data_IF_630623061640
#
_entry.id   IF_630623061640
#
_cell.length_a   1.000
_cell.length_b   1.000
_cell.length_c   1.000
_cell.angle_alpha   90.00
_cell.angle_beta   90.00
_cell.angle_gamma   90.00
#
_symmetry.space_group_name_H-M   'P 1'
#
loop_
_entity.id
_entity.type
_entity.pdbx_description
1 polymer ?
#
# COMPACT_ATOMS: atom_id res chain seq x y z
N UNK A 1 15.70 -0.13 -6.37
CA UNK A 1 14.87 -1.34 -6.67
C UNK A 1 15.86 -2.11 -6.95
N UNK A 2 17.43 -2.16 -7.17
CA UNK A 2 18.88 -2.77 -7.49
C UNK A 2 18.39 -4.41 -5.65
N UNK A 3 18.85 -3.52 -5.15
CA UNK A 3 19.26 -4.44 -3.88
C UNK A 3 18.15 -5.47 -3.79
N UNK A 4 17.01 -5.22 -4.24
CA UNK A 4 15.58 -5.90 -3.76
C UNK A 4 15.59 -7.37 -4.96
N UNK A 5 16.40 -6.69 -5.93
CA UNK A 5 16.13 -7.81 -6.99
C UNK A 5 17.31 -8.85 -6.73
N UNK A 6 18.42 -8.34 -6.30
CA UNK A 6 19.81 -8.86 -6.18
C UNK A 6 19.51 -9.52 -4.57
N UNK A 7 19.01 -9.49 -3.78
CA UNK A 7 19.44 -9.32 -2.50
C UNK A 7 18.04 -9.35 -1.46
N UNK A 8 17.42 -8.10 -1.44
CA UNK A 8 16.05 -8.38 -0.08
C UNK A 8 14.96 -8.83 -0.46
N UNK A 9 14.32 -9.39 -1.57
CA UNK A 9 13.73 -10.43 -1.90
C UNK A 9 14.15 -11.95 -1.38
N UNK A 10 14.92 -12.26 -1.45
CA UNK A 10 14.96 -13.67 -1.04
C UNK A 10 15.42 -13.62 0.37
N UNK A 11 16.52 -12.57 0.69
CA UNK A 11 17.23 -12.38 2.26
C UNK A 11 15.64 -12.36 3.30
N UNK A 12 14.94 -11.52 2.77
CA UNK A 12 13.80 -11.58 3.86
C UNK A 12 12.94 -12.96 3.90
N UNK A 13 12.36 -13.37 3.72
CA UNK A 13 12.24 -15.00 3.88
C UNK A 13 13.28 -15.79 4.57
N UNK A 14 14.76 -15.65 4.20
CA UNK A 14 15.83 -16.28 5.04
C UNK A 14 15.77 -15.67 6.61
N UNK A 15 15.45 -14.53 6.77
CA UNK A 15 15.35 -13.72 8.45
C UNK A 15 13.88 -14.55 8.58
N UNK A 16 13.04 -14.91 8.24
CA UNK A 16 11.57 -15.36 9.19
C UNK A 16 12.47 -16.78 9.60
N UNK A 17 13.03 -17.90 8.39
CA UNK A 17 13.30 -19.17 9.19
C UNK A 17 14.11 -18.86 10.08
N UNK A 18 15.34 -17.78 10.24
CA UNK A 18 15.97 -17.49 11.11
C UNK A 18 15.46 -17.06 12.51
N UNK A 19 14.43 -16.44 12.69
CA UNK A 19 13.55 -16.27 13.82
C UNK A 19 13.12 -17.35 13.97
N UNK A 20 12.41 -17.73 13.75
CA UNK A 20 11.52 -19.19 14.06
C UNK A 20 12.56 -20.09 13.90
N UNK A 21 13.72 -20.67 13.98
CA UNK A 21 14.69 -21.38 14.28
C UNK A 21 15.53 -20.91 15.56
N UNK A 22 15.67 -19.79 15.97
CA UNK A 22 16.34 -19.39 17.17
C UNK A 22 14.85 -19.29 18.16
N UNK A 23 13.57 -18.79 17.67
CA UNK A 23 12.99 -18.72 18.82
C UNK A 23 12.52 -20.15 19.28
N UNK A 24 12.01 -21.41 18.34
CA UNK A 24 12.29 -23.12 18.42
C UNK A 24 13.57 -23.36 19.40
N UNK A 25 14.67 -23.13 18.90
CA UNK A 25 15.96 -23.09 19.65
C UNK A 25 15.99 -22.59 21.37
N UNK A 26 15.09 -21.52 21.64
CA UNK A 26 15.61 -21.12 22.57
C UNK A 26 14.63 -20.72 23.83
N UNK A 27 13.18 -21.16 23.22
CA UNK A 27 12.06 -21.00 24.22
C UNK A 27 11.07 -22.28 23.50
N UNK A 28 11.94 -24.10 23.59
CA UNK A 28 11.38 -25.02 22.81
C UNK A 28 9.77 -25.11 23.44
N UNK A 29 9.65 -24.70 24.54
CA UNK A 29 8.47 -25.02 25.34
C UNK A 29 6.97 -24.14 24.60
N UNK A 30 7.61 -23.59 23.84
CA UNK A 30 6.03 -22.66 23.23
C UNK A 30 6.24 -22.71 21.39
N UNK A 31 4.62 -23.06 21.15
CA UNK A 31 5.03 -23.30 19.62
C UNK A 31 4.78 -21.55 18.85
N UNK A 32 5.62 -21.15 18.47
CA UNK A 32 5.49 -19.73 18.08
C UNK A 32 5.37 -19.69 16.76
N UNK A 33 3.82 -19.07 16.44
CA UNK A 33 3.82 -18.60 14.71
C UNK A 33 4.60 -16.94 14.90
N UNK A 34 5.33 -17.21 14.20
CA UNK A 34 6.10 -16.15 13.82
C UNK A 34 5.44 -15.24 12.68
N UNK A 35 4.58 -13.82 12.86
CA UNK A 35 3.78 -13.11 11.75
C UNK A 35 4.85 -12.48 11.14
N UNK A 36 4.84 -11.86 9.82
CA UNK A 36 5.24 -10.70 8.94
C UNK A 36 5.44 -9.29 9.81
N UNK A 37 6.71 -9.41 9.90
CA UNK A 37 7.09 -8.21 10.97
C UNK A 37 7.50 -7.28 9.90
N UNK A 38 8.14 -7.67 8.87
CA UNK A 38 9.38 -6.89 7.98
C UNK A 38 8.61 -5.82 7.29
N UNK A 39 8.83 -5.06 7.01
CA UNK A 39 7.98 -3.90 6.42
C UNK A 39 9.24 -2.76 5.73
N UNK A 40 9.20 -2.10 4.67
CA UNK A 40 9.63 -1.80 3.93
C UNK A 40 9.38 -0.49 3.11
N UNK A 41 9.65 0.65 3.46
CA UNK A 41 9.75 2.04 2.55
C UNK A 41 10.43 2.85 2.23
N UNK A 42 10.23 4.00 0.99
CA UNK A 42 10.86 4.11 0.50
C UNK A 42 10.76 5.29 -0.07
N UNK A 43 11.83 6.92 -0.04
CA UNK A 43 11.29 8.24 -0.39
C UNK A 43 11.20 8.51 -1.64
N UNK A 44 12.38 7.65 -2.17
CA UNK A 44 13.14 7.59 -4.01
C UNK A 44 11.42 7.84 -4.41
N UNK A 45 11.60 9.19 -5.32
CA UNK A 45 10.48 9.32 -5.70
C UNK A 45 8.68 9.81 -5.43
N UNK A 46 9.22 9.88 -4.27
CA UNK A 46 7.89 10.75 -3.01
C UNK A 46 8.29 11.66 -2.53
N UNK A 47 9.54 11.84 -1.89
CA UNK A 47 10.09 13.46 -1.09
C UNK A 47 9.71 14.21 -2.46
N UNK A 48 9.50 15.41 -2.54
CA UNK A 48 9.32 16.84 -3.28
C UNK A 48 9.58 17.80 -2.64
N UNK A 49 9.98 17.82 -1.06
CA UNK A 49 10.57 19.13 -0.19
C UNK A 49 11.61 19.68 -1.15
N UNK A 50 11.39 20.72 -1.40
CA UNK A 50 12.43 21.65 -1.85
C UNK A 50 13.47 20.96 -3.11
N UNK A 51 12.82 19.61 -3.68
CA UNK A 51 13.26 19.32 -5.03
C UNK A 51 11.86 19.13 -6.12
N UNK A 52 12.03 20.68 -6.82
CA UNK A 52 11.12 20.47 -7.89
C UNK A 52 11.16 19.41 -9.44
N UNK A 53 12.26 18.66 -9.01
CA UNK A 53 12.39 17.40 -9.90
C UNK A 53 11.45 16.23 -9.93
N UNK A 54 11.08 16.13 -8.51
CA UNK A 54 9.81 15.06 -7.58
C UNK A 54 8.61 15.44 -7.78
N UNK A 55 8.27 15.18 -9.50
CA UNK A 55 6.13 15.93 -9.73
C UNK A 55 5.58 14.38 -9.21
N UNK A 56 4.06 14.47 -9.14
CA UNK A 56 3.62 13.78 -9.39
C UNK A 56 3.72 12.89 -10.22
N UNK A 57 3.91 12.60 -11.59
CA UNK A 57 4.06 12.45 -12.41
C UNK A 57 5.67 11.33 -12.15
N UNK A 58 6.52 11.87 -11.13
CA UNK A 58 7.70 11.01 -11.22
C UNK A 58 7.25 10.12 -10.05
N UNK A 59 6.25 10.58 -9.11
CA UNK A 59 5.64 9.77 -8.10
C UNK A 59 4.60 8.52 -8.92
N UNK A 60 4.14 8.88 -9.42
CA UNK A 60 3.24 7.57 -10.56
C UNK A 60 4.12 6.49 -11.13
N UNK A 61 5.28 6.98 -11.47
CA UNK A 61 6.57 6.62 -12.11
C UNK A 61 6.93 5.94 -11.34
N UNK A 62 7.63 6.12 -9.77
CA UNK A 62 7.88 5.56 -9.13
C UNK A 62 7.02 4.24 -8.67
N UNK A 63 5.93 4.42 -8.10
CA UNK A 63 4.88 4.03 -7.60
C UNK A 63 4.82 2.43 -8.90
N UNK A 64 4.42 2.49 -9.91
CA UNK A 64 4.63 1.58 -11.43
C UNK A 64 5.82 0.87 -10.89
N UNK A 65 7.33 1.04 -10.95
CA UNK A 65 8.25 0.45 -11.11
C UNK A 65 8.30 -0.12 -10.24
N UNK A 66 8.36 0.16 -8.53
CA UNK A 66 8.35 -0.69 -7.61
C UNK A 66 6.85 -1.74 -7.71
N UNK A 67 5.81 -1.37 -8.31
CA UNK A 67 4.59 -2.81 -9.03
C UNK A 67 5.51 -3.68 -9.61
N UNK A 68 6.36 -3.23 -11.07
CA UNK A 68 6.88 -4.44 -11.65
C UNK A 68 7.62 -5.27 -10.99
N UNK A 69 8.69 -4.27 -10.71
CA UNK A 69 9.65 -5.17 -9.66
C UNK A 69 9.60 -6.57 -9.05
N UNK A 70 8.28 -6.50 -8.31
CA UNK A 70 7.54 -7.52 -7.40
C UNK A 70 6.66 -8.54 -7.85
N UNK A 71 5.85 -7.85 -9.01
CA UNK A 71 5.26 -8.82 -9.46
C UNK A 71 6.18 -9.41 -10.47
N UNK A 72 7.12 -8.72 -11.22
CA UNK A 72 8.09 -9.59 -12.34
C UNK A 72 8.68 -10.60 -10.92
N UNK A 73 9.20 -10.34 -9.83
CA UNK A 73 9.64 -11.52 -8.91
C UNK A 73 8.93 -12.77 -8.43
N UNK A 74 7.67 -12.06 -8.21
CA UNK A 74 6.13 -13.27 -8.35
C UNK A 74 6.38 -14.45 -9.17
N UNK A 75 6.21 -13.78 -10.35
CA UNK A 75 6.02 -14.26 -11.50
C UNK A 75 7.23 -15.52 -12.17
N UNK A 76 8.52 -15.06 -11.49
CA UNK A 76 10.26 -15.79 -11.53
C UNK A 76 9.76 -17.26 -10.62
N UNK A 77 9.00 -16.99 -9.48
CA UNK A 77 8.94 -17.76 -8.28
C UNK A 77 7.53 -19.06 -8.42
N UNK A 78 6.46 -18.45 -8.95
CA UNK A 78 5.54 -19.14 -9.54
C UNK A 78 6.17 -20.06 -10.56
N UNK A 79 6.58 -19.45 -11.60
CA UNK A 79 7.77 -20.41 -12.46
C UNK A 79 8.35 -21.66 -12.11
N UNK A 80 8.55 -21.65 -10.97
CA UNK A 80 9.47 -22.51 -10.70
C UNK A 80 8.78 -23.63 -9.55
N UNK A 81 7.46 -23.65 -9.10
CA UNK A 81 6.56 -23.97 -9.04
C UNK A 81 5.78 -24.68 -9.54
N UNK A 82 5.60 -24.46 -10.69
CA UNK A 82 5.09 -24.83 -11.76
C UNK A 82 6.08 -25.90 -11.99
N UNK A 83 7.33 -25.87 -11.99
CA UNK A 83 7.92 -27.01 -12.06
C UNK A 83 8.32 -28.35 -11.08
N UNK A 84 8.23 -27.57 -9.73
CA UNK A 84 8.34 -28.44 -8.86
C UNK A 84 7.35 -29.52 -8.23
N UNK A 85 5.87 -29.06 -8.69
CA UNK A 85 4.93 -29.49 -8.25
C UNK A 85 4.33 -30.68 -9.36
N UNK A 86 4.82 -31.83 -9.48
CA UNK A 86 4.93 -32.68 -10.54
C UNK A 86 3.83 -33.84 -10.04
N UNK A 87 3.36 -33.34 -8.93
CA UNK A 87 2.35 -34.79 -8.04
C UNK A 87 1.46 -34.90 -8.83
N UNK A 88 1.56 -36.00 -9.22
CA UNK A 88 0.12 -36.75 -10.25
C UNK A 88 -0.94 -37.16 -8.87
N UNK A 89 -2.26 -37.07 -9.68
CA UNK A 89 -3.65 -36.96 -9.39
C UNK A 89 -3.65 -39.22 -9.18
N UNK A 90 -2.99 -39.44 -9.75
CA UNK A 90 -2.93 -41.64 -9.96
C UNK A 90 -2.23 -41.75 -8.70
N UNK A 91 -1.34 -41.30 -8.33
CA UNK A 91 -0.45 -41.87 -6.96
C UNK A 91 -1.00 -40.60 -6.01
N UNK A 92 -1.71 -40.03 -5.43
CA UNK A 92 -1.99 -39.40 -4.48
C UNK A 92 -3.25 -39.06 -4.13
N UNK A 93 -4.40 -38.88 -3.24
CA UNK A 93 -5.49 -38.67 -3.43
C UNK A 93 -5.87 -37.13 -2.82
N UNK A 94 -6.47 -36.41 -3.85
CA UNK A 94 -6.08 -34.67 -3.82
C UNK A 94 -7.99 -34.62 -2.78
N UNK A 95 -7.55 -33.84 -1.73
CA UNK A 95 -7.90 -33.83 -1.11
C UNK A 95 -9.01 -32.75 -1.76
N UNK A 96 -10.41 -32.80 -1.72
CA UNK A 96 -11.76 -32.01 -2.24
C UNK A 96 -11.78 -30.42 -1.83
N UNK A 97 -11.36 -29.68 -0.55
CA UNK A 97 -11.03 -28.07 -0.79
C UNK A 97 -10.15 -27.88 -1.40
N UNK A 98 -9.40 -28.58 -1.78
CA UNK A 98 -8.27 -28.38 -2.86
C UNK A 98 -8.63 -28.11 -4.22
N UNK A 99 -9.46 -29.21 -4.52
CA UNK A 99 -10.26 -29.55 -5.97
C UNK A 99 -10.84 -28.52 -5.96
N UNK A 100 -11.79 -27.52 -5.69
CA UNK A 100 -12.73 -26.41 -5.34
C UNK A 100 -11.56 -24.94 -5.65
N UNK A 101 -10.57 -25.11 -4.59
CA UNK A 101 -9.36 -24.09 -5.00
C UNK A 101 -8.79 -23.96 -6.46
N UNK A 102 -8.98 -25.33 -6.56
CA UNK A 102 -8.26 -25.47 -8.17
C UNK A 102 -9.27 -25.11 -9.36
N UNK A 103 -10.45 -25.43 -9.53
CA UNK A 103 -11.48 -25.26 -10.01
C UNK A 103 -11.50 -23.43 -10.10
N UNK A 104 -11.53 -22.81 -9.08
CA UNK A 104 -11.15 -20.93 -8.84
C UNK A 104 -10.20 -20.59 -9.47
N UNK A 105 -9.27 -21.53 -9.54
CA UNK A 105 -8.05 -20.80 -10.00
C UNK A 105 -8.12 -20.85 -11.43
N UNK A 106 -8.09 -21.90 -11.85
CA UNK A 106 -8.46 -22.59 -13.22
C UNK A 106 -9.44 -21.46 -14.02
N UNK A 107 -10.80 -21.24 -13.31
CA UNK A 107 -11.91 -19.72 -14.19
C UNK A 107 -10.98 -18.89 -13.47
N UNK A 108 -10.00 -18.17 -12.30
CA UNK A 108 -9.06 -17.55 -12.75
C UNK A 108 -8.78 -16.80 -13.70
N UNK A 109 -7.67 -17.90 -14.40
CA UNK A 109 -6.61 -17.94 -15.25
C UNK A 109 -7.02 -17.60 -16.66
N UNK A 110 -8.90 -18.27 -16.81
CA UNK A 110 -9.26 -18.04 -18.30
C UNK A 110 -8.55 -18.91 -19.36
N UNK A 111 -7.51 -19.56 -19.12
CA UNK A 111 -6.94 -20.59 -19.55
C UNK A 111 -7.16 -22.00 -19.39
N UNK A 112 -8.28 -22.29 -18.27
CA UNK A 112 -8.22 -23.86 -17.89
C UNK A 112 -7.76 -24.89 -18.98
N UNK A 113 -8.60 -25.17 -20.08
CA UNK A 113 -8.57 -26.10 -20.79
C UNK A 113 -6.74 -26.16 -21.24
N UNK A 114 -6.30 -25.26 -21.81
CA UNK A 114 -4.50 -25.05 -22.04
C UNK A 114 -3.90 -26.02 -20.44
N UNK A 115 -4.26 -25.30 -19.53
CA UNK A 115 -3.45 -25.83 -18.54
C UNK A 115 -3.25 -27.20 -18.23
N UNK A 116 -4.95 -27.51 -18.01
CA UNK A 116 -4.98 -28.66 -18.00
C UNK A 116 -4.61 -29.47 -19.12
N UNK A 117 -4.74 -29.66 -20.77
CA UNK A 117 -4.01 -29.75 -21.26
C UNK A 117 -2.51 -30.50 -21.51
N UNK A 118 -2.10 -29.35 -20.85
CA UNK A 118 -0.61 -29.23 -21.05
C UNK A 118 0.13 -30.51 -19.66
N UNK A 119 -0.89 -30.41 -18.63
CA UNK A 119 -0.73 -30.94 -17.42
C UNK A 119 -1.38 -31.92 -16.80
N UNK A 120 -1.56 -33.02 -17.50
CA UNK A 120 -2.80 -34.22 -17.43
C UNK A 120 -2.77 -34.36 -16.27
N UNK A 121 -3.70 -35.01 -15.14
CA UNK A 121 -3.39 -35.42 -13.78
C UNK A 121 -2.46 -34.66 -12.60
N UNK A 122 -1.79 -33.54 -12.87
CA UNK A 122 -1.12 -33.06 -12.65
C UNK A 122 -1.72 -31.67 -11.28
N UNK A 123 -2.38 -32.06 -10.37
CA UNK A 123 -3.52 -30.75 -9.77
C UNK A 123 -2.60 -29.27 -9.33
N UNK A 124 -1.47 -29.69 -8.58
CA UNK A 124 -0.93 -28.80 -8.52
C UNK A 124 0.13 -28.08 -9.33
N UNK A 125 0.82 -28.65 -10.36
CA UNK A 125 1.09 -27.75 -11.36
C UNK A 125 0.09 -27.19 -11.61
N UNK A 126 -1.30 -27.52 -12.15
CA UNK A 126 -2.29 -26.94 -12.79
C UNK A 126 -2.80 -25.60 -12.15
N UNK A 127 -2.96 -25.99 -10.69
CA UNK A 127 -3.16 -24.50 -9.85
C UNK A 127 -2.18 -23.77 -9.86
N UNK A 128 -0.72 -24.23 -9.80
CA UNK A 128 0.33 -23.01 -9.98
C UNK A 128 0.22 -22.27 -11.18
N UNK A 129 0.17 -22.76 -12.23
CA UNK A 129 -0.19 -22.63 -13.60
C UNK A 129 -1.06 -21.58 -14.03
N UNK A 130 -2.30 -21.66 -13.22
CA UNK A 130 -3.07 -20.59 -12.90
C UNK A 130 -3.12 -19.83 -12.15
N UNK A 131 -2.47 -19.79 -10.83
CA UNK A 131 -1.81 -18.27 -10.25
C UNK A 131 -1.19 -17.41 -11.30
N UNK A 132 -0.07 -18.60 -11.57
CA UNK A 132 1.10 -18.38 -12.83
C UNK A 132 -0.07 -16.84 -14.26
N UNK A 133 -0.69 -16.96 -14.24
CA UNK A 133 -1.24 -16.66 -15.71
C UNK A 133 -2.11 -15.58 -14.63
N UNK A 134 -2.47 -15.42 -13.71
CA UNK A 134 -2.90 -14.35 -13.19
C UNK A 134 -2.52 -13.54 -12.59
N UNK A 135 -0.81 -13.54 -12.16
CA UNK A 135 -0.04 -12.62 -11.92
C UNK A 135 0.59 -12.30 -13.62
N UNK A 136 0.98 -13.05 -14.37
CA UNK A 136 1.41 -12.43 -15.80
C UNK A 136 0.17 -11.00 -16.07
N UNK A 137 -0.98 -11.70 -16.37
CA UNK A 137 -2.19 -10.84 -16.12
C UNK A 137 -2.22 -9.51 -15.47
N UNK A 138 -1.60 -8.97 -14.43
CA UNK A 138 -1.16 -8.18 -13.81
C UNK A 138 -0.09 -6.99 -14.65
N UNK A 139 0.64 -7.71 -15.53
CA UNK A 139 1.83 -6.81 -16.50
C UNK A 139 0.96 -6.29 -17.46
N UNK A 140 0.62 -7.23 -18.38
CA UNK A 140 -0.26 -6.79 -19.73
C UNK A 140 -1.40 -6.63 -19.47
N UNK A 141 -2.15 -6.87 -18.37
CA UNK A 141 -3.47 -6.77 -18.55
C UNK A 141 -4.85 -7.19 -19.07
N UNK A 142 -4.38 -8.54 -20.15
CA UNK A 142 -5.39 -8.72 -21.18
C UNK A 142 -4.66 -10.17 -21.29
N UNK A 143 -4.10 -10.97 -20.43
CA UNK A 143 -4.02 -12.43 -20.12
C UNK A 143 -4.58 -13.34 -19.37
N UNK A 144 -5.29 -12.81 -18.74
CA UNK A 144 -6.46 -13.43 -17.58
C UNK A 144 -6.78 -12.68 -16.70
N UNK A 145 -7.72 -13.31 -15.81
CA UNK A 145 -8.03 -11.71 -14.62
C UNK A 145 -7.02 -11.89 -13.59
N UNK A 146 -6.26 -10.47 -13.73
CA UNK A 146 -5.57 -10.44 -12.52
C UNK A 146 -6.41 -10.47 -11.24
N UNK A 147 -5.12 -10.29 -9.96
CA UNK A 147 -5.12 -10.75 -8.84
C UNK A 147 -5.85 -8.84 -8.13
N UNK A 148 -7.06 -8.93 -8.03
CA UNK A 148 -7.54 -7.05 -7.10
C UNK A 148 -6.43 -6.78 -6.07
N UNK A 149 -6.13 -7.94 -5.39
CA UNK A 149 -5.22 -7.55 -4.09
C UNK A 149 -4.12 -8.06 -3.98
N UNK A 150 -3.62 -8.11 -3.48
CA UNK A 150 -2.46 -9.13 -2.78
C UNK A 150 -2.71 -10.11 -1.40
N UNK A 151 -4.41 -10.12 -1.17
CA UNK A 151 -4.49 -11.07 -0.44
C UNK A 151 -4.99 -12.32 -1.17
N UNK A 152 -5.39 -11.91 -2.03
CA UNK A 152 -5.96 -13.30 -2.86
C UNK A 152 -4.82 -13.60 -3.07
N UNK A 153 -3.60 -13.61 -3.65
CA UNK A 153 -2.62 -14.34 -3.84
C UNK A 153 -2.30 -15.26 -2.81
N UNK A 154 -1.83 -14.32 -1.81
CA UNK A 154 -1.77 -14.81 -0.72
C UNK A 154 -2.14 -16.12 0.12
N UNK A 155 -3.87 -15.93 0.08
CA UNK A 155 -5.09 -17.37 -0.12
C UNK A 155 -4.35 -18.35 -0.76
N UNK A 156 -4.36 -18.56 -2.30
CA UNK A 156 -3.57 -19.47 -2.95
C UNK A 156 -2.83 -20.22 -2.23
N UNK A 157 -1.09 -19.03 -2.26
CA UNK A 157 -0.45 -19.68 -1.35
C UNK A 157 -0.84 -20.24 -0.45
N UNK A 158 -1.69 -19.83 0.93
CA UNK A 158 -2.48 -20.89 1.78
C UNK A 158 -2.81 -21.95 1.64
N UNK A 159 -3.30 -22.36 0.55
CA UNK A 159 -3.91 -23.11 0.10
C UNK A 159 -3.15 -24.30 -0.46
N UNK A 160 -2.08 -24.12 -1.13
CA UNK A 160 -1.21 -24.57 -1.75
C UNK A 160 0.03 -25.19 -0.27
N UNK A 161 -0.25 -24.65 0.78
CA UNK A 161 0.85 -24.79 1.50
C UNK A 161 -0.05 -25.91 2.28
N UNK A 162 -1.14 -25.73 2.60
CA UNK A 162 -2.02 -26.86 3.44
C UNK A 162 -2.30 -28.03 2.48
N UNK A 163 -2.40 -27.78 1.38
CA UNK A 163 -2.76 -29.00 0.54
C UNK A 163 -1.28 -29.96 0.03
N UNK A 164 -0.27 -29.43 0.37
CA UNK A 164 0.99 -29.87 0.45
C UNK A 164 1.12 -30.99 1.74
N UNK A 165 0.90 -30.18 3.19
CA UNK A 165 0.88 -30.55 4.41
C UNK A 165 -0.28 -31.82 4.38
N UNK A 166 -1.21 -32.04 4.33
CA UNK A 166 -2.48 -32.89 4.08
C UNK A 166 -1.90 -34.15 2.99
N UNK A 167 -0.82 -33.76 1.88
CA UNK A 167 -0.27 -35.03 1.25
C UNK A 167 1.38 -35.30 1.85
N UNK A 168 1.66 -34.91 2.79
CA UNK A 168 3.01 -35.16 3.83
C UNK A 168 4.19 -34.38 3.20
N UNK A 169 4.46 -33.54 2.07
CA UNK A 169 4.95 -32.42 1.23
C UNK A 169 5.54 -31.50 2.01
N UNK A 170 5.59 -31.36 3.40
CA UNK A 170 5.77 -30.15 4.57
C UNK A 170 7.10 -29.65 4.20
N UNK A 171 7.95 -30.51 3.38
CA UNK A 171 9.71 -29.89 2.90
C UNK A 171 9.24 -28.70 1.70
N UNK A 172 8.20 -29.72 1.04
CA UNK A 172 8.04 -28.86 -0.18
C UNK A 172 7.71 -27.40 -0.41
N UNK A 173 6.27 -27.51 0.92
CA UNK A 173 5.97 -26.14 1.68
C UNK A 173 6.93 -25.26 1.88
N UNK A 174 7.67 -25.58 2.80
CA UNK A 174 8.66 -25.20 3.23
C UNK A 174 10.08 -24.29 2.70
N UNK A 175 9.98 -24.86 1.65
CA UNK A 175 10.94 -24.57 0.77
C UNK A 175 10.91 -23.41 -0.14
N UNK A 176 9.65 -23.63 -0.69
CA UNK A 176 8.84 -23.08 -1.79
C UNK A 176 8.14 -21.93 -2.14
N UNK A 177 6.82 -22.46 -1.20
CA UNK A 177 5.98 -22.14 -1.07
C UNK A 177 5.52 -20.99 0.37
N UNK A 178 6.14 -20.87 1.22
CA UNK A 178 6.02 -20.62 2.65
C UNK A 178 7.36 -19.20 2.58
N UNK A 179 8.25 -19.40 1.43
CA UNK A 179 8.92 -18.24 1.65
C UNK A 179 8.47 -17.83 0.63
N UNK A 180 7.48 -17.73 -0.54
CA UNK A 180 6.86 -16.48 -1.32
C UNK A 180 5.81 -16.12 -0.49
N UNK A 181 5.10 -17.17 0.38
CA UNK A 181 3.49 -16.64 1.60
C UNK A 181 4.30 -15.14 2.03
N UNK A 182 5.69 -15.49 2.83
CA UNK A 182 6.28 -14.55 3.97
C UNK A 182 6.34 -13.31 2.78
N UNK A 183 6.87 -13.71 1.96
CA UNK A 183 7.42 -11.91 0.84
C UNK A 183 6.01 -11.28 0.41
N UNK A 184 5.19 -12.28 0.15
CA UNK A 184 3.83 -11.59 -0.04
C UNK A 184 2.92 -10.58 0.89
N UNK A 185 3.38 -11.37 2.19
CA UNK A 185 3.04 -10.48 3.09
C UNK A 185 3.93 -9.04 4.05
N UNK A 186 4.94 -9.23 3.38
CA UNK A 186 6.04 -8.42 3.62
C UNK A 186 5.42 -7.40 2.30
N UNK A 187 5.81 -7.24 0.90
CA UNK A 187 5.81 -6.48 0.05
C UNK A 187 5.02 -6.34 -0.54
N UNK A 188 3.44 -7.10 -0.32
CA UNK A 188 2.40 -7.21 -0.64
C UNK A 188 2.80 -6.77 -2.63
N UNK A 189 2.14 -5.88 -3.67
CA UNK A 189 1.97 -5.87 -4.94
C UNK A 189 2.74 -4.56 -5.00
N UNK A 190 3.44 -4.06 -4.09
CA UNK A 190 4.18 -3.02 -4.27
C UNK A 190 5.80 -2.84 -3.89
N UNK A 191 6.08 -3.55 -3.18
CA UNK A 191 8.34 -4.11 -3.37
C UNK A 191 8.16 -3.09 -2.04
N UNK A 192 7.59 -1.51 -1.99
CA UNK A 192 7.86 -0.92 -1.14
C UNK A 192 6.22 0.26 -0.63
N UNK A 193 6.03 0.58 0.63
CA UNK A 193 4.90 1.65 0.68
C UNK A 193 5.89 3.03 0.38
N UNK A 194 5.59 3.73 -0.72
CA UNK A 194 6.36 5.17 -0.82
C UNK A 194 5.49 6.07 0.08
N UNK A 195 6.60 7.05 0.66
CA UNK A 195 5.93 7.78 1.62
C UNK A 195 5.89 9.23 0.36
N UNK A 196 5.15 10.08 0.48
CA UNK A 196 5.18 11.24 0.02
C UNK A 196 5.62 12.64 1.24
N UNK A 197 6.51 13.27 0.86
CA UNK A 197 7.30 14.41 1.87
C UNK A 197 7.04 15.62 1.13
N UNK A 198 5.85 16.80 1.35
CA UNK A 198 6.01 17.87 0.95
C UNK A 198 6.14 19.00 2.82
N UNK A 199 6.14 20.29 2.27
CA UNK A 199 6.72 21.20 3.09
C UNK A 199 5.28 22.25 3.45
N UNK A 200 4.77 22.56 4.44
CA UNK A 200 3.79 22.95 5.35
C UNK A 200 3.57 24.52 4.58
N UNK A 201 4.83 25.07 3.78
CA UNK A 201 4.25 26.51 3.39
C UNK A 201 4.00 26.09 1.88
N UNK A 202 4.52 24.88 1.42
CA UNK A 202 3.76 24.89 0.01
C UNK A 202 2.20 24.34 -0.06
N UNK A 203 2.07 23.53 0.91
CA UNK A 203 0.51 23.02 0.97
C UNK A 203 -0.12 24.00 1.48
N UNK A 204 0.22 25.70 2.75
CA UNK A 204 -0.73 26.36 3.03
C UNK A 204 -0.88 27.39 1.64
N UNK A 205 0.15 27.52 0.75
CA UNK A 205 0.15 28.40 -0.47
C UNK A 205 -1.00 28.13 -1.37
N UNK A 206 -0.83 26.53 -1.77
CA UNK A 206 -1.98 26.16 -2.48
C UNK A 206 -3.18 26.41 -1.78
N UNK A 207 -3.62 25.94 -0.04
CA UNK A 207 -4.71 26.57 0.00
C UNK A 207 -5.19 27.13 0.04
N UNK A 208 -4.22 28.28 0.66
CA UNK A 208 -4.76 29.86 0.33
C UNK A 208 -5.28 30.22 -1.01
N UNK A 209 -4.57 29.85 -2.40
CA UNK A 209 -4.54 29.99 -3.54
C UNK A 209 -6.39 29.42 -3.78
N UNK A 210 -6.76 28.27 -3.45
CA UNK A 210 -8.28 27.34 -3.77
C UNK A 210 -9.08 28.60 -2.87
N UNK A 211 -8.76 28.89 -1.62
CA UNK A 211 -9.64 29.80 -0.98
C UNK A 211 -10.05 31.25 -1.45
N UNK A 212 -8.97 31.43 -2.36
CA UNK A 212 -9.11 32.91 -3.15
C UNK A 212 -10.09 32.86 -4.26
N UNK A 213 -9.19 30.90 -4.74
CA UNK A 213 -10.69 30.81 -6.02
C UNK A 213 -12.02 30.72 -5.93
N UNK A 214 -12.56 30.24 -4.81
CA UNK A 214 -13.53 29.88 -4.29
C UNK A 214 -14.51 31.77 -3.55
N UNK A 215 -13.66 32.50 -2.95
CA UNK A 215 -14.35 33.50 -2.58
C UNK A 215 -12.91 34.69 -2.16
N UNK A 216 -12.61 35.27 -3.73
CA UNK A 216 -11.75 36.35 -3.55
C UNK A 216 -11.55 37.47 -3.01
N UNK A 217 -12.45 37.55 -2.28
CA UNK A 217 -12.50 38.46 -1.18
C UNK A 217 -12.33 38.65 0.45
N UNK A 218 -12.80 37.12 0.86
CA UNK A 218 -12.90 36.55 1.91
C UNK A 218 -11.72 35.72 2.02
N UNK A 219 -10.87 35.40 1.31
CA UNK A 219 -9.92 34.42 1.81
C UNK A 219 -9.20 34.47 2.93
N UNK A 220 -8.72 33.97 4.04
CA UNK A 220 -8.37 34.27 5.01
C UNK A 220 -6.76 34.05 4.88
N UNK A 221 -5.88 34.79 5.32
CA UNK A 221 -4.05 34.45 5.45
C UNK A 221 -3.81 33.25 6.49
N UNK A 222 -2.81 32.28 6.01
CA UNK A 222 -2.21 31.56 6.76
C UNK A 222 -2.17 31.91 7.95
N UNK A 223 -2.01 31.15 9.41
CA UNK A 223 -1.79 31.33 10.73
C UNK A 223 -2.32 32.57 11.57
N UNK A 224 -3.87 32.41 10.75
CA UNK A 224 -4.59 33.80 11.52
C UNK A 224 -5.82 32.81 12.33
N UNK A 225 -6.34 33.84 12.92
CA UNK A 225 -7.87 32.81 13.48
C UNK A 225 -8.60 32.89 12.63
N UNK A 226 -9.04 33.16 11.36
CA UNK A 226 -9.54 33.30 10.89
C UNK A 226 -9.49 32.04 9.79
N UNK A 227 -7.91 31.64 9.03
CA UNK A 227 -7.86 30.82 8.82
C UNK A 227 -8.38 29.39 9.36
N UNK A 228 -7.76 28.93 10.80
CA UNK A 228 -8.13 28.67 11.98
C UNK A 228 -9.98 27.82 11.23
N UNK A 229 -10.67 28.67 11.71
CA UNK A 229 -12.26 28.59 11.69
C UNK A 229 -12.31 28.52 10.37
N UNK A 230 -11.90 28.30 9.08
CA UNK A 230 -12.02 28.34 7.70
C UNK A 230 -11.75 27.03 7.61
N UNK A 231 -10.44 26.67 8.07
CA UNK A 231 -10.44 25.38 7.62
C UNK A 231 -10.95 24.16 8.72
N UNK A 232 -11.49 24.29 9.91
CA UNK A 232 -12.44 23.30 10.29
C UNK A 232 -13.43 23.38 10.46
N UNK A 233 -14.12 24.07 9.38
CA UNK A 233 -15.66 24.71 8.90
C UNK A 233 -15.49 23.94 7.71
N UNK A 234 -14.70 23.36 6.77
CA UNK A 234 -14.70 23.16 5.89
C UNK A 234 -14.57 21.61 5.67
N UNK A 235 -13.74 20.96 6.55
CA UNK A 235 -13.44 19.77 7.14
C UNK A 235 -14.44 19.32 7.92
N UNK A 236 -15.46 19.95 8.74
CA UNK A 236 -16.76 19.68 9.81
C UNK A 236 -17.90 19.61 8.34
N UNK A 237 -17.79 20.20 7.60
CA UNK A 237 -18.85 20.35 6.51
C UNK A 237 -18.83 19.19 5.36
N UNK A 238 -17.29 18.57 5.91
CA UNK A 238 -17.17 18.09 4.45
C UNK A 238 -16.96 18.72 3.04
N UNK A 239 -17.17 19.59 3.03
CA UNK A 239 -16.85 21.09 1.84
C UNK A 239 -16.14 20.06 0.80
N UNK A 240 -16.66 20.45 -0.86
CA UNK A 240 -15.87 20.07 -1.99
C UNK A 240 -15.35 21.24 -2.64
N UNK A 241 -14.48 21.34 -3.43
CA UNK A 241 -14.09 22.36 -4.51
C UNK A 241 -14.16 21.96 -5.67
N UNK A 242 -15.08 22.41 -6.34
CA UNK A 242 -14.64 22.39 -7.81
C UNK A 242 -13.95 23.56 -8.60
N UNK A 243 -12.70 23.16 -9.05
CA UNK A 243 -11.89 23.85 -9.71
C UNK A 243 -11.09 23.60 -10.58
N UNK A 244 -11.16 24.49 -11.79
CA UNK A 244 -10.49 24.81 -13.16
C UNK A 244 -9.15 24.57 -12.85
N UNK A 245 -8.73 23.85 -12.82
CA UNK A 245 -7.33 23.50 -12.41
C UNK A 245 -6.06 24.11 -13.30
N UNK A 246 -6.62 24.54 -14.54
CA UNK A 246 -6.28 25.51 -15.80
C UNK A 246 -5.92 26.88 -15.01
N UNK A 247 -6.85 27.16 -14.23
CA UNK A 247 -7.13 28.74 -13.47
C UNK A 247 -6.26 28.63 -12.85
N UNK A 248 -5.41 28.09 -12.37
CA UNK A 248 -4.50 27.82 -10.67
C UNK A 248 -3.01 27.85 -11.10
N UNK A 249 -1.90 28.18 -10.12
CA UNK A 249 -0.78 28.45 -10.55
C UNK A 249 -0.13 26.75 -10.55
N UNK A 250 1.54 26.65 -11.57
CA UNK A 250 1.56 25.66 -11.60
C UNK A 250 1.92 25.03 -10.23
N UNK A 251 2.41 25.00 -9.03
CA UNK A 251 2.65 24.85 -7.91
C UNK A 251 1.05 24.42 -7.07
N UNK A 252 0.71 24.79 -7.54
CA UNK A 252 -0.76 24.06 -6.94
C UNK A 252 -1.64 22.95 -8.02
N UNK A 253 -1.37 23.36 -9.18
CA UNK A 253 -1.67 21.96 -9.99
C UNK A 253 -0.86 20.88 -9.73
N UNK A 254 0.47 20.72 -9.45
CA UNK A 254 1.05 20.55 -8.81
C UNK A 254 0.85 19.20 -7.66
N UNK A 255 0.74 20.17 -6.92
CA UNK A 255 0.12 19.39 -5.40
C UNK A 255 -1.04 18.85 -5.85
N UNK A 256 -1.84 19.30 -6.67
CA UNK A 256 -3.80 18.32 -6.69
C UNK A 256 -3.52 17.32 -7.30
N UNK A 257 -2.44 17.31 -8.37
CA UNK A 257 -1.98 16.19 -9.10
C UNK A 257 -1.42 15.27 -8.18
N UNK A 258 -0.43 15.36 -7.45
CA UNK A 258 0.40 14.81 -6.23
C UNK A 258 -0.80 13.62 -5.57
N UNK A 259 -2.18 14.90 -5.25
CA UNK A 259 -3.06 13.90 -4.38
C UNK A 259 -4.10 12.95 -4.99
N UNK A 260 -3.84 13.55 -6.54
CA UNK A 260 -4.90 12.76 -7.62
C UNK A 260 -3.82 11.08 -7.48
N UNK A 261 -2.66 11.08 -7.80
CA UNK A 261 -1.79 10.16 -8.00
C UNK A 261 -1.97 8.91 -6.18
N UNK A 262 -1.76 10.08 -4.81
CA UNK A 262 -2.20 9.14 -3.67
C UNK A 262 -3.67 8.51 -4.14
N UNK A 263 -4.37 9.02 -4.22
CA UNK A 263 -6.33 8.58 -4.14
C UNK A 263 -5.80 7.48 -5.27
N UNK A 264 -5.06 8.00 -6.22
CA UNK A 264 -5.64 6.23 -7.31
C UNK A 264 -4.25 5.17 -7.19
N UNK A 265 -3.52 5.71 -6.03
CA UNK A 265 -2.73 4.36 -5.79
C UNK A 265 -3.46 3.84 -4.52
N UNK A 266 -4.27 4.70 -3.55
CA UNK A 266 -4.75 4.16 -2.55
C UNK A 266 -6.57 3.17 -2.68
N UNK A 267 -6.47 3.13 -3.99
CA UNK A 267 -7.40 2.79 -4.72
C UNK A 267 -7.01 1.85 -5.46
N UNK A 268 -7.60 0.72 -5.53
CA UNK A 268 -7.70 -0.87 -6.68
C UNK A 268 -6.39 -1.65 -6.28
N UNK A 269 -5.60 -1.81 -7.33
CA UNK A 269 -4.65 -2.86 -7.50
C UNK A 269 -3.69 -2.94 -6.51
N UNK A 270 -3.34 -1.04 -5.89
CA UNK A 270 -2.15 -1.05 -5.48
C UNK A 270 -2.72 -0.20 -3.97
N UNK A 271 -3.89 -0.56 -3.44
CA UNK A 271 -3.82 -0.57 -2.26
C UNK A 271 -2.70 -0.51 -0.95
N UNK A 272 -2.13 0.34 -0.52
CA UNK A 272 -1.54 0.69 0.92
C UNK A 272 -0.21 0.67 -0.23
N UNK A 273 0.19 1.09 -1.66
CA UNK A 273 1.21 1.07 -2.25
C UNK A 273 2.40 2.70 -1.84
N UNK A 274 1.17 4.07 -1.33
CA UNK A 274 1.63 4.81 -0.68
C UNK A 274 1.37 5.06 0.77
N UNK A 275 2.53 5.07 1.39
CA UNK A 275 2.42 4.71 3.17
C UNK A 275 2.03 6.13 3.50
N UNK A 276 3.06 6.84 4.00
CA UNK A 276 2.87 8.54 4.23
C UNK A 276 2.50 10.03 3.66
N UNK A 277 2.19 10.13 4.11
CA UNK A 277 2.40 11.93 3.84
C UNK A 277 3.45 13.01 4.75
N UNK A 278 4.19 13.10 4.35
CA UNK A 278 4.64 13.89 5.91
C UNK A 278 5.20 15.05 5.39
N UNK A 279 4.48 15.93 6.36
CA UNK A 279 4.73 17.13 6.52
C UNK A 279 5.77 17.81 7.12
N UNK A 280 6.80 18.05 5.83
CA UNK A 280 8.56 18.96 6.93
C UNK A 280 7.60 20.40 6.89
N UNK A 281 8.75 20.95 8.04
CA UNK A 281 8.10 21.77 8.81
C UNK A 281 6.93 22.43 9.53
N UNK A 282 6.54 21.46 10.07
CA UNK A 282 5.03 21.23 10.74
C UNK A 282 5.04 22.60 12.26
N UNK A 283 4.40 23.36 12.34
CA UNK A 283 4.56 24.24 12.93
C UNK A 283 3.02 24.63 13.69
N UNK A 284 2.43 24.05 13.34
CA UNK A 284 0.58 24.29 13.68
C UNK A 284 0.03 23.48 13.61
N UNK A 285 -1.08 22.83 14.47
CA UNK A 285 -2.61 22.22 13.99
C UNK A 285 -3.17 22.20 12.45
N UNK A 286 -3.07 23.51 12.03
CA UNK A 286 -3.79 24.04 10.81
C UNK A 286 -2.92 23.54 9.59
N UNK A 287 -1.35 23.54 9.93
CA UNK A 287 -1.02 22.88 8.71
C UNK A 287 -1.07 21.52 8.52
N UNK A 288 -1.10 20.60 9.12
CA UNK A 288 -1.51 19.09 9.22
C UNK A 288 -3.06 19.08 8.70
N UNK A 289 -4.32 20.21 9.05
CA UNK A 289 -5.33 20.17 8.69
C UNK A 289 -5.50 20.80 7.28
N UNK A 290 -4.48 21.68 6.81
CA UNK A 290 -4.80 21.91 5.75
C UNK A 290 -4.65 20.90 4.78
N UNK A 291 -3.02 19.97 4.96
CA UNK A 291 -3.05 18.68 4.38
C UNK A 291 -4.80 17.54 4.10
N UNK A 292 -5.49 17.59 5.76
CA UNK A 292 -6.39 16.87 5.69
C UNK A 292 -7.74 17.52 4.77
N UNK A 293 -7.63 18.52 4.75
CA UNK A 293 -8.90 19.28 4.00
C UNK A 293 -8.13 19.09 2.04
N UNK A 294 -6.91 18.97 1.98
CA UNK A 294 -6.54 18.71 0.48
C UNK A 294 -6.85 17.89 0.43
N UNK A 295 -7.06 16.28 1.06
CA UNK A 295 -7.10 15.44 0.68
C UNK A 295 -8.70 15.34 0.88
N UNK A 296 -9.12 15.80 1.60
CA UNK A 296 -10.80 15.50 1.00
C UNK A 296 -10.84 16.45 0.02
N UNK A 297 -10.31 17.52 -0.68
CA UNK A 297 -11.12 18.29 -2.05
C UNK A 297 -10.59 17.18 -3.29
N UNK A 298 -9.38 16.35 -2.92
CA UNK A 298 -9.01 15.65 -3.74
C UNK A 298 -9.65 14.49 -3.87
N UNK A 299 -10.91 13.79 -2.76
CA UNK A 299 -11.56 12.78 -3.02
C UNK A 299 -10.83 11.99 -1.89
N UNK A 300 -9.83 12.04 -1.02
CA UNK A 300 -9.75 10.51 -0.23
C UNK A 300 -10.66 10.90 1.32
N UNK A 301 -11.57 11.48 0.89
CA UNK A 301 -12.84 11.14 2.07
C UNK A 301 -13.72 9.92 2.03
N UNK A 302 -13.54 9.06 2.80
CA UNK A 302 -14.44 8.35 2.94
C UNK A 302 -15.97 8.01 3.40
N UNK A 303 -16.32 9.61 3.05
CA UNK A 303 -17.84 10.22 3.41
C UNK A 303 -17.54 11.86 2.82
N UNK A 304 -18.95 12.70 2.36
CA UNK A 304 -18.88 13.70 1.79
C UNK A 304 -19.83 14.69 2.66
N UNK A 305 -20.33 14.51 3.56
CA UNK A 305 -20.60 15.40 4.60
C UNK A 305 -19.96 15.50 6.18
N UNK A 306 -18.33 15.41 5.71
CA UNK A 306 -17.65 15.47 7.12
C UNK A 306 -17.76 14.34 8.04
N UNK A 307 -19.05 13.52 8.09
CA UNK A 307 -18.55 12.09 9.17
C UNK A 307 -17.91 11.18 8.95
N UNK A 308 -17.06 11.07 7.24
CA UNK A 308 -16.11 10.49 7.29
C UNK A 308 -14.77 10.07 7.69
N UNK A 309 -13.83 9.85 7.12
CA UNK A 309 -12.30 9.43 7.46
C UNK A 309 -11.65 10.20 6.11
N UNK A 310 -10.28 10.73 6.35
CA UNK A 310 -9.74 10.65 5.51
C UNK A 310 -8.70 9.53 5.07
N UNK A 311 -8.80 8.90 4.14
CA UNK A 311 -7.51 7.88 3.64
C UNK A 311 -6.24 7.98 3.54
N UNK A 312 -5.60 8.86 4.19
CA UNK A 312 -4.11 8.91 4.47
C UNK A 312 -3.93 9.26 5.55
N UNK A 313 -2.55 8.91 5.89
CA UNK A 313 -1.79 8.93 7.22
C UNK A 313 -0.99 10.32 6.89
N UNK A 314 -1.05 11.45 7.77
CA UNK A 314 -0.46 12.42 7.89
C UNK A 314 0.61 12.54 8.87
N UNK A 315 1.73 12.65 8.87
CA UNK A 315 2.55 12.55 10.10
C UNK A 315 3.57 13.60 9.34
N UNK A 316 3.29 14.28 10.79
CA UNK A 316 4.52 16.07 11.33
C UNK A 316 5.42 15.61 11.09
N UNK A 317 6.54 16.52 10.57
CA UNK A 317 7.88 16.48 10.94
C UNK A 317 8.14 17.93 11.65
N UNK A 318 8.59 17.85 13.13
CA UNK A 318 8.95 18.59 13.58
C UNK A 318 10.25 18.83 13.61
N UNK A 319 10.95 20.10 12.69
CA UNK A 319 12.31 20.37 12.66
C UNK A 319 13.07 21.54 13.52
N UNK A 320 12.12 22.47 14.16
CA UNK A 320 12.69 23.26 14.57
C UNK A 320 13.10 23.11 16.13
N UNK A 321 14.02 23.33 17.23
CA UNK A 321 13.45 23.17 18.72
C UNK A 321 12.23 24.22 19.15
N UNK A 322 12.22 25.01 18.24
CA UNK A 322 10.52 25.66 19.26
C UNK A 322 9.37 25.19 18.54
N UNK A 323 9.19 24.01 17.31
CA UNK A 323 8.47 23.33 16.92
C UNK A 323 8.50 21.82 17.64
N UNK A 324 9.65 21.82 18.13
CA UNK A 324 10.03 20.05 18.61
C UNK A 324 9.28 20.45 20.00
N UNK A 325 9.50 21.63 20.96
CA UNK A 325 8.86 22.24 22.95
C UNK A 325 7.00 22.29 22.19
N UNK A 326 6.57 22.23 21.00
CA UNK A 326 5.14 23.09 20.93
C UNK A 326 4.33 21.64 20.30
N UNK A 327 4.98 20.59 19.87
CA UNK A 327 4.60 19.47 19.53
C UNK A 327 3.34 18.68 20.37
N UNK A 328 3.76 18.60 21.42
CA UNK A 328 2.45 17.95 22.29
C UNK A 328 1.45 18.69 21.81
N UNK A 329 1.42 20.14 22.28
CA UNK A 329 -0.12 20.98 22.27
C UNK A 329 -0.50 20.77 20.98
N UNK A 330 0.64 20.87 20.20
CA UNK A 330 0.26 20.77 18.24
C UNK A 330 -0.72 19.55 18.28
N UNK A 331 -0.39 18.21 18.86
CA UNK A 331 -0.82 17.28 18.30
C UNK A 331 -2.06 16.76 19.59
N UNK A 332 -2.32 17.84 20.86
CA UNK A 332 -3.37 17.60 21.57
C UNK A 332 -4.77 18.58 20.20
N UNK A 333 -4.35 19.33 19.74
CA UNK A 333 -5.13 20.27 18.94
C UNK A 333 -5.58 19.59 17.96
N UNK A 334 -5.02 18.85 17.58
CA UNK A 334 -4.77 17.88 16.40
C UNK A 334 -6.44 16.67 16.56
N UNK A 335 -5.88 16.35 17.60
CA UNK A 335 -6.56 14.75 18.26
C UNK A 335 -7.91 15.79 18.48
N UNK A 336 -8.08 16.83 19.08
CA UNK A 336 -9.25 17.41 19.20
C UNK A 336 -10.45 17.64 17.92
N UNK A 337 -9.91 17.36 17.17
CA UNK A 337 -10.85 17.41 15.68
C UNK A 337 -10.87 16.06 15.29
N UNK A 338 -12.37 16.09 15.14
CA UNK A 338 -13.41 14.98 14.74
C UNK A 338 -13.27 13.94 13.59
N UNK A 339 -12.90 14.68 12.74
CA UNK A 339 -12.38 13.50 11.19
C UNK A 339 -11.04 13.22 11.75
N UNK A 340 -10.06 13.99 11.79
CA UNK A 340 -8.76 13.47 11.95
C UNK A 340 -8.72 12.31 13.74
N UNK A 341 -9.22 12.19 14.25
CA UNK A 341 -9.72 11.32 15.69
C UNK A 341 -9.96 10.28 14.89
N UNK A 342 -11.30 9.95 13.69
CA UNK A 342 -11.45 8.87 12.68
C UNK A 342 -10.77 8.19 12.28
N UNK A 343 -9.54 9.12 11.46
CA UNK A 343 -8.85 8.80 10.46
C UNK A 343 -7.71 7.86 11.02
N UNK A 344 -7.40 8.12 12.62
CA UNK A 344 -6.41 7.87 13.35
C UNK A 344 -6.89 6.24 13.66
N UNK A 345 -8.10 6.30 13.81
CA UNK A 345 -8.69 4.94 14.28
C UNK A 345 -8.60 3.91 13.04
N UNK A 346 -9.23 4.32 12.15
CA UNK A 346 -8.93 3.45 10.80
C UNK A 346 -7.00 3.27 10.85
N UNK A 347 -6.28 3.57 11.14
CA UNK A 347 -5.05 3.36 11.20
C UNK A 347 -4.70 2.77 12.55
N UNK A 348 -5.60 2.49 13.32
CA UNK A 348 -5.16 1.38 14.05
C UNK A 348 -5.16 1.84 15.87
N UNK A 349 -5.60 3.00 15.69
CA UNK A 349 -5.40 4.68 16.81
C UNK A 349 -3.87 4.31 17.05
N UNK A 350 -3.17 4.84 15.95
CA UNK A 350 -1.67 4.90 16.08
C UNK A 350 -1.18 6.52 15.45
N UNK A 351 -0.39 7.07 15.89
CA UNK A 351 -0.19 8.70 15.22
C UNK A 351 1.58 8.73 15.12
N UNK A 352 2.12 8.27 13.68
CA UNK A 352 3.26 7.94 13.61
C UNK A 352 3.75 9.90 13.55
N UNK A 353 4.86 10.45 14.56
CA UNK A 353 5.40 11.59 14.55
C UNK A 353 6.96 11.67 14.01
N UNK A 354 7.80 12.08 12.69
CA UNK A 354 8.77 12.53 12.67
C UNK A 354 9.96 13.63 12.89
#
# INVERSE_FOLDING_TARGET
LHFFREVIFDATSKLYDSVEEALARHYPQYDFKVPSFMRYASWIGGDCDGNPNVTAKITACALEECRQAIIGWYVQQVRRLVTVLSVSANVVNIPEPFIKALEHALHGSGKAAEIIARNPDEPLRQFAAAILGRLEAMRDGVSAKPYARSDGFKSDLRELEKVLAELGGDLIAKRFVRPLRQQVETFGFRTVSLDVRQNSTVVNRVLTELFKFADPAGAPAPDTPQWTLRVRAALNSGEQLEVDQLALSEEAQELLELFDVIRKASTGLNGGAVGAFILSMTRSSDDLLAVYLLAQYSGLATAMDGSGTIALRVVPLFETIADLRAAPEILDQLFGVSIVRRSVRDFGNSQEVM
#
